data_IF_202290284249
#
_entry.id   IF_202290284249
#
_cell.length_a   1.000
_cell.length_b   1.000
_cell.length_c   1.000
_cell.angle_alpha   90.00
_cell.angle_beta   90.00
_cell.angle_gamma   90.00
#
_symmetry.space_group_name_H-M   'P 1'
#
loop_
_entity.id
_entity.type
_entity.pdbx_description
1 polymer ?
#
# COMPACT_ATOMS: atom_id res chain seq x y z
N UNK A 1 -35.96 -46.76 4.19
CA UNK A 1 -34.37 -46.80 4.00
C UNK A 1 -34.33 -45.33 2.82
N UNK A 2 -34.24 -44.35 3.91
CA UNK A 2 -34.10 -42.65 3.78
C UNK A 2 -32.37 -42.76 3.31
N UNK A 3 -32.00 -42.53 2.08
CA UNK A 3 -30.96 -41.64 1.85
C UNK A 3 -30.49 -40.17 2.44
N UNK A 4 -30.39 -40.00 3.22
CA UNK A 4 -29.71 -38.47 3.81
C UNK A 4 -28.70 -37.74 3.11
N UNK A 5 -29.50 -36.64 2.16
CA UNK A 5 -28.17 -36.22 0.75
C UNK A 5 -27.70 -35.49 1.97
N UNK A 6 -26.46 -35.32 1.78
CA UNK A 6 -25.59 -34.82 3.03
C UNK A 6 -25.52 -33.52 1.83
N UNK A 7 -26.07 -32.20 2.36
CA UNK A 7 -25.94 -31.09 1.54
C UNK A 7 -24.53 -30.32 1.95
N UNK A 8 -23.67 -30.46 1.12
CA UNK A 8 -22.17 -30.03 1.08
C UNK A 8 -21.87 -28.67 0.89
N UNK A 9 -22.47 -27.97 1.76
CA UNK A 9 -22.51 -26.50 2.23
C UNK A 9 -20.38 -26.18 1.57
N UNK A 10 -20.78 -25.59 0.35
CA UNK A 10 -19.69 -25.14 -0.45
C UNK A 10 -19.36 -23.84 0.59
N UNK A 11 -18.66 -23.45 1.35
CA UNK A 11 -17.41 -22.56 1.56
C UNK A 11 -17.65 -21.39 0.88
N UNK A 12 -18.01 -20.66 0.67
CA UNK A 12 -17.85 -19.35 -0.40
C UNK A 12 -16.78 -18.94 0.14
N UNK A 13 -15.35 -19.21 -0.93
CA UNK A 13 -13.82 -18.86 -0.64
C UNK A 13 -14.25 -16.87 -0.70
N UNK A 14 -14.12 -16.68 0.48
CA UNK A 14 -14.02 -15.07 0.63
C UNK A 14 -12.65 -14.61 -0.55
N UNK A 15 -12.96 -13.93 -1.26
CA UNK A 15 -11.88 -13.49 -2.39
C UNK A 15 -11.20 -11.90 -0.91
N UNK A 16 -10.60 -12.56 -0.05
CA UNK A 16 -10.12 -11.34 0.55
C UNK A 16 -8.27 -11.30 0.34
N UNK A 17 -8.38 -9.93 -0.02
CA UNK A 17 -6.78 -9.07 -0.12
C UNK A 17 -6.06 -9.38 0.95
N UNK A 18 -5.16 -10.51 1.22
CA UNK A 18 -4.81 -10.71 2.60
C UNK A 18 -2.88 -9.90 2.28
N UNK A 19 -2.71 -8.76 2.98
CA UNK A 19 -1.01 -8.27 2.71
C UNK A 19 -0.66 -8.05 3.84
N UNK A 20 0.35 -7.27 3.90
CA UNK A 20 0.92 -6.73 5.25
C UNK A 20 1.61 -5.24 5.03
N UNK A 21 1.37 -4.66 6.45
CA UNK A 21 1.89 -3.34 6.17
C UNK A 21 3.43 -3.50 6.53
N UNK A 22 4.27 -2.54 6.09
CA UNK A 22 5.70 -3.09 5.63
C UNK A 22 6.22 -2.74 6.89
N UNK A 23 5.58 -1.77 7.68
CA UNK A 23 6.08 -1.56 9.36
C UNK A 23 6.26 -2.61 9.77
N UNK A 24 5.56 -3.68 9.55
CA UNK A 24 6.04 -5.46 10.43
C UNK A 24 7.52 -5.72 10.27
N UNK A 25 8.36 -4.90 9.34
CA UNK A 25 9.49 -5.67 9.19
C UNK A 25 10.41 -3.68 9.07
N UNK A 26 10.02 -2.65 9.84
CA UNK A 26 10.34 -1.70 9.76
C UNK A 26 12.08 -1.56 9.94
N UNK A 27 12.93 -2.91 10.14
CA UNK A 27 14.01 -2.90 10.36
C UNK A 27 14.91 -3.66 8.97
N UNK A 28 14.01 -3.65 8.56
CA UNK A 28 14.78 -4.41 6.92
C UNK A 28 14.48 -3.09 5.82
N UNK A 29 15.07 -3.12 4.82
CA UNK A 29 14.85 -2.08 3.55
C UNK A 29 13.39 -2.76 2.99
N UNK A 30 13.18 -1.75 2.11
CA UNK A 30 11.69 -2.27 1.68
C UNK A 30 12.01 -3.50 0.63
N UNK A 31 12.84 -3.99 -0.05
CA UNK A 31 13.27 -4.70 -0.90
C UNK A 31 13.41 -5.99 -0.37
N UNK A 32 13.78 -6.49 1.40
CA UNK A 32 14.12 -7.45 1.89
C UNK A 32 12.44 -7.29 2.32
N UNK A 33 11.51 -6.50 2.57
CA UNK A 33 10.22 -6.67 3.15
C UNK A 33 9.86 -7.44 1.89
N UNK A 34 9.51 -6.98 1.02
CA UNK A 34 8.81 -7.54 -0.13
C UNK A 34 9.24 -9.13 -0.35
N UNK A 35 10.63 -9.27 -0.81
CA UNK A 35 10.97 -10.97 -0.29
C UNK A 35 10.40 -11.76 0.69
N UNK A 36 10.57 -11.34 1.89
CA UNK A 36 9.74 -11.73 3.13
C UNK A 36 8.31 -12.08 2.78
N UNK A 37 7.40 -10.85 2.34
CA UNK A 37 6.22 -10.90 1.83
C UNK A 37 5.75 -12.05 0.94
N UNK A 38 6.46 -12.21 -0.41
CA UNK A 38 6.13 -13.16 -1.73
C UNK A 38 6.60 -14.55 -0.39
N UNK A 39 7.50 -15.02 -0.08
CA UNK A 39 7.88 -15.91 0.77
C UNK A 39 6.67 -16.58 1.34
N UNK A 40 6.31 -15.35 2.39
CA UNK A 40 4.83 -16.14 3.20
C UNK A 40 3.59 -15.62 2.14
N UNK A 41 3.47 -16.17 0.99
CA UNK A 41 2.88 -16.23 -0.35
C UNK A 41 1.34 -15.02 -0.28
N UNK A 42 1.96 -13.84 0.36
CA UNK A 42 1.01 -12.36 0.45
C UNK A 42 1.07 -11.79 -0.92
N UNK A 43 0.12 -11.34 -1.58
CA UNK A 43 -0.13 -10.69 -2.49
C UNK A 43 -0.11 -9.31 -2.35
N UNK A 44 -0.37 -8.65 -1.54
CA UNK A 44 -0.87 -7.21 -1.29
C UNK A 44 0.19 -6.39 -0.46
N UNK A 45 0.82 -5.47 -0.25
CA UNK A 45 1.60 -4.67 0.83
C UNK A 45 0.94 -3.43 1.04
N UNK A 46 0.79 -2.70 2.22
CA UNK A 46 0.69 -1.60 2.24
C UNK A 46 1.67 -0.79 2.76
N UNK A 47 2.76 0.06 2.32
CA UNK A 47 4.00 0.75 2.10
C UNK A 47 3.99 1.71 3.04
N UNK A 48 4.59 2.23 3.62
CA UNK A 48 4.75 3.56 4.42
C UNK A 48 6.07 4.66 4.09
N UNK A 49 6.00 5.58 4.78
CA UNK A 49 7.28 6.63 4.58
C UNK A 49 8.45 6.53 5.34
N UNK A 50 9.29 7.13 4.73
CA UNK A 50 10.68 6.88 4.88
C UNK A 50 11.68 5.16 5.29
N UNK A 51 10.83 4.38 4.91
CA UNK A 51 11.62 3.14 4.60
C UNK A 51 13.10 3.37 3.51
N UNK A 52 14.04 2.56 4.26
CA UNK A 52 15.08 2.93 3.04
C UNK A 52 14.52 1.47 2.19
N UNK A 53 14.83 1.89 0.67
CA UNK A 53 14.45 0.87 -0.20
C UNK A 53 15.19 -0.52 -0.78
N UNK A 54 16.83 -0.62 -0.32
CA UNK A 54 17.67 -1.46 -0.70
C UNK A 54 18.29 -1.64 -2.01
N UNK A 55 18.83 -2.66 -2.18
CA UNK A 55 19.25 -2.96 -3.65
C UNK A 55 18.19 -3.21 -4.36
N UNK A 56 17.58 -2.66 -5.38
CA UNK A 56 18.59 -2.17 -6.56
C UNK A 56 19.14 -0.79 -6.47
N UNK A 57 17.99 -0.19 -5.59
CA UNK A 57 18.46 1.56 -5.45
C UNK A 57 19.56 1.68 -4.64
N UNK A 58 20.14 2.86 -5.38
CA UNK A 58 21.59 3.10 -4.22
C UNK A 58 21.18 3.66 -2.70
N UNK A 59 22.26 2.91 -1.95
CA UNK A 59 22.10 3.40 -0.22
C UNK A 59 21.40 4.76 -0.28
N UNK A 60 20.46 4.52 0.99
CA UNK A 60 20.15 5.79 1.41
C UNK A 60 18.90 6.59 0.47
N UNK A 61 18.50 5.64 0.49
CA UNK A 61 17.88 6.12 -0.84
C UNK A 61 16.29 5.70 -0.45
N UNK A 62 15.43 6.75 0.25
CA UNK A 62 14.15 6.16 1.28
C UNK A 62 12.67 6.18 0.16
N UNK A 63 12.23 5.74 0.60
CA UNK A 63 10.41 5.57 0.01
C UNK A 63 9.74 6.89 0.57
N UNK A 64 10.20 8.28 -0.13
CA UNK A 64 9.50 9.78 0.01
C UNK A 64 9.21 10.02 -1.83
N UNK A 65 8.22 11.07 -1.89
CA UNK A 65 7.73 11.71 -2.77
C UNK A 65 8.93 12.79 -3.56
N UNK A 66 10.65 12.47 -3.16
CA UNK A 66 11.25 13.07 -3.79
C UNK A 66 12.17 11.86 -4.61
N UNK A 67 11.28 11.07 -4.58
CA UNK A 67 12.08 9.95 -5.75
C UNK A 67 11.69 10.04 -7.50
N UNK A 68 12.46 9.92 -8.11
CA UNK A 68 12.71 10.62 -9.23
C UNK A 68 11.33 9.64 -10.09
N UNK A 69 11.12 10.01 -11.18
CA UNK A 69 10.32 9.14 -11.95
C UNK A 69 10.73 7.79 -12.32
N UNK A 70 11.97 7.49 -12.53
CA UNK A 70 12.58 6.56 -13.17
C UNK A 70 12.99 5.69 -11.92
N UNK A 71 13.25 6.07 -10.43
CA UNK A 71 12.60 5.24 -9.23
C UNK A 71 11.51 5.13 -8.66
N UNK A 72 10.62 5.88 -8.91
CA UNK A 72 9.27 5.00 -9.52
C UNK A 72 8.83 4.24 -9.94
N UNK A 73 9.12 3.56 -11.21
CA UNK A 73 8.84 3.20 -12.44
C UNK A 73 10.18 1.71 -11.50
N UNK A 74 11.07 2.15 -11.88
CA UNK A 74 11.55 0.87 -11.20
C UNK A 74 10.93 0.01 -9.80
N UNK A 75 10.27 0.81 -8.79
CA UNK A 75 10.06 0.49 -7.17
C UNK A 75 8.63 -0.83 -7.98
N UNK A 76 8.08 0.02 -8.90
CA UNK A 76 6.72 -0.41 -9.12
C UNK A 76 6.82 -1.81 -9.93
N UNK A 77 8.23 -1.88 -10.93
CA UNK A 77 8.84 -3.21 -11.00
C UNK A 77 9.08 -4.13 -10.36
N UNK A 78 9.89 -3.66 -9.41
CA UNK A 78 10.28 -4.55 -7.92
C UNK A 78 8.71 -5.08 -7.27
N UNK A 79 7.94 -3.90 -7.21
CA UNK A 79 6.73 -5.06 -6.68
C UNK A 79 5.93 -6.07 -7.45
N UNK A 80 6.44 -5.49 -8.83
CA UNK A 80 5.72 -6.84 -10.45
C UNK A 80 6.46 -7.86 -10.30
N UNK A 81 7.23 -7.79 -10.07
CA UNK A 81 8.19 -9.09 -10.27
C UNK A 81 8.59 -10.35 -9.16
N UNK A 82 8.16 -9.61 -8.08
CA UNK A 82 7.66 -10.60 -6.63
C UNK A 82 5.90 -11.03 -6.97
N UNK A 83 5.17 -10.52 -7.55
CA UNK A 83 3.95 -10.58 -7.69
C UNK A 83 3.20 -9.99 -6.51
N UNK A 84 3.74 -8.84 -6.27
CA UNK A 84 3.13 -8.36 -4.57
C UNK A 84 2.38 -6.71 -5.79
N UNK A 85 1.51 -6.66 -5.18
CA UNK A 85 0.68 -5.18 -5.37
C UNK A 85 0.69 -3.88 -4.19
N UNK A 86 1.46 -3.11 -4.40
CA UNK A 86 1.15 -2.03 -3.49
C UNK A 86 -0.26 -1.53 -3.24
N UNK A 87 -1.00 -1.87 -2.54
CA UNK A 87 -2.36 -1.70 -2.75
C UNK A 87 -2.82 -0.41 -1.32
N UNK A 88 -1.85 -0.17 -0.83
CA UNK A 88 -2.04 0.62 -0.05
C UNK A 88 -0.92 1.78 0.39
N UNK A 89 -1.20 2.98 0.89
CA UNK A 89 -0.09 3.66 1.17
C UNK A 89 -0.09 4.24 2.58
N UNK A 90 0.53 4.31 3.31
CA UNK A 90 0.27 5.20 4.50
C UNK A 90 0.58 4.96 5.82
N UNK A 91 0.47 4.86 7.13
CA UNK A 91 -0.11 5.78 7.17
C UNK A 91 0.14 7.67 7.34
N UNK A 92 -0.58 8.40 6.85
CA UNK A 92 0.18 9.57 6.78
C UNK A 92 -0.99 10.81 7.74
N UNK A 93 -0.26 12.03 7.92
CA UNK A 93 -1.13 12.91 8.76
C UNK A 93 -0.23 14.22 8.88
N UNK A 94 -1.00 15.46 7.95
CA UNK A 94 0.02 16.28 7.70
C UNK A 94 -1.38 17.46 8.17
N UNK A 95 -0.25 18.26 8.22
CA UNK A 95 -0.91 20.15 8.63
C UNK A 95 -1.45 20.62 7.38
N UNK A 96 -0.90 20.84 6.12
CA UNK A 96 -1.41 21.59 4.98
C UNK A 96 -1.68 21.10 3.89
N UNK A 97 -2.50 21.54 3.01
CA UNK A 97 -3.00 21.23 1.57
C UNK A 97 -2.16 20.67 0.93
N UNK A 98 -1.11 21.19 0.98
CA UNK A 98 0.27 20.78 -0.02
C UNK A 98 0.85 19.50 -0.03
N UNK A 99 0.88 19.35 1.98
CA UNK A 99 1.60 18.21 1.88
C UNK A 99 0.93 16.85 1.60
N UNK A 100 -0.85 17.21 1.67
CA UNK A 100 -1.76 16.73 1.25
C UNK A 100 -1.67 16.24 -0.32
N UNK A 101 -1.26 17.28 -1.44
CA UNK A 101 -1.53 17.06 -2.91
C UNK A 101 -0.18 16.24 -2.74
N UNK A 102 0.80 16.44 -2.40
CA UNK A 102 2.24 15.47 -2.66
C UNK A 102 2.24 14.13 -2.38
N UNK A 103 1.30 13.64 -1.10
CA UNK A 103 1.12 12.40 -0.61
C UNK A 103 0.37 11.76 -1.38
N UNK A 104 -0.94 12.27 -1.92
CA UNK A 104 -1.92 11.08 -2.93
C UNK A 104 -0.74 11.48 -4.25
N UNK A 105 -0.43 12.25 -4.74
CA UNK A 105 0.16 12.16 -5.86
C UNK A 105 1.42 11.41 -6.02
N UNK A 106 2.11 11.21 -4.81
CA UNK A 106 2.92 9.96 -5.20
C UNK A 106 2.46 8.79 -4.55
N UNK A 107 1.27 8.45 -4.02
CA UNK A 107 0.72 7.94 -3.22
C UNK A 107 -0.07 6.91 -5.11
N UNK A 108 -0.84 7.28 -5.62
CA UNK A 108 -1.00 7.48 -7.08
C UNK A 108 0.55 6.79 -7.81
N UNK A 109 1.64 8.10 -7.83
CA UNK A 109 2.27 7.38 -8.76
C UNK A 109 3.40 6.09 -8.80
N UNK A 110 3.39 5.50 -7.01
CA UNK A 110 3.73 4.28 -6.80
C UNK A 110 2.65 3.31 -6.93
N UNK A 111 1.14 3.05 -7.51
CA UNK A 111 0.15 2.41 -8.00
C UNK A 111 -0.37 2.36 -6.59
N UNK A 112 -0.33 2.96 -5.86
CA UNK A 112 -1.82 2.75 -4.70
C UNK A 112 -2.91 2.95 -4.62
N UNK A 113 -4.12 2.43 -4.28
CA UNK A 113 -5.24 2.30 -4.65
C UNK A 113 -5.86 3.10 -3.21
N UNK A 114 -5.35 2.73 -2.21
CA UNK A 114 -6.29 3.18 -0.60
C UNK A 114 -5.03 3.88 -0.65
N UNK A 115 -5.61 4.94 0.56
CA UNK A 115 -4.28 5.70 1.69
C UNK A 115 -4.66 5.51 2.46
N UNK A 116 -4.07 5.13 3.63
CA UNK A 116 -4.37 5.74 5.27
C UNK A 116 -4.10 6.73 6.08
N UNK A 117 -5.04 7.42 6.54
CA UNK A 117 -4.86 8.88 6.71
C UNK A 117 -4.89 8.82 8.27
N UNK A 118 -4.86 9.82 8.87
CA UNK A 118 -4.94 10.50 10.42
C UNK A 118 -5.35 12.12 9.93
N UNK A 119 -6.41 12.34 9.59
CA UNK A 119 -6.30 13.60 8.53
C UNK A 119 -7.20 14.67 10.59
N UNK A 120 -7.03 15.88 10.42
CA UNK A 120 -8.17 16.53 11.48
C UNK A 120 -9.38 16.72 10.83
N UNK A 121 -10.80 17.30 11.10
CA UNK A 121 -11.22 17.15 11.14
C UNK A 121 -12.00 17.89 9.61
N UNK A 122 -11.27 19.50 9.86
CA UNK A 122 -11.41 20.33 9.12
C UNK A 122 -11.06 19.90 7.66
N UNK A 123 -10.21 19.25 7.47
CA UNK A 123 -9.02 18.42 6.21
C UNK A 123 -9.92 17.65 5.88
N UNK A 124 -11.32 17.26 5.94
CA UNK A 124 -11.66 15.72 5.54
C UNK A 124 -12.24 15.98 4.00
N UNK A 125 -12.99 17.07 3.48
CA UNK A 125 -13.43 17.64 2.26
C UNK A 125 -12.69 18.05 1.69
N UNK A 126 -11.75 18.44 1.87
CA UNK A 126 -10.21 18.43 1.18
C UNK A 126 -9.69 17.04 0.51
N UNK A 127 -9.47 16.17 1.29
CA UNK A 127 -8.63 14.70 1.17
C UNK A 127 -10.07 13.72 0.31
N UNK A 128 -11.22 14.22 0.50
CA UNK A 128 -12.09 13.58 -0.30
C UNK A 128 -12.25 14.53 -1.89
N UNK A 129 -11.78 15.38 -2.12
CA UNK A 129 -11.30 15.59 -3.07
C UNK A 129 -10.22 15.13 -3.81
N UNK A 130 -9.27 14.93 -3.20
CA UNK A 130 -8.32 14.27 -3.70
C UNK A 130 -8.20 12.95 -3.94
N UNK A 131 -9.06 12.34 -3.08
CA UNK A 131 -9.44 10.89 -3.64
C UNK A 131 -9.96 10.94 -4.80
N UNK A 132 -11.14 11.74 -4.78
CA UNK A 132 -11.76 11.77 -6.42
C UNK A 132 -10.78 11.90 -7.66
N UNK A 133 -9.72 12.73 -6.97
CA UNK A 133 -8.76 13.54 -8.31
C UNK A 133 -8.22 12.45 -8.52
N UNK A 134 -7.70 12.03 -7.77
CA UNK A 134 -6.88 10.69 -8.06
C UNK A 134 -7.18 9.05 -8.08
N UNK A 135 -8.41 9.32 -8.25
CA UNK A 135 -9.30 7.51 -8.05
C UNK A 135 -9.06 6.77 -6.83
N UNK A 136 -8.75 7.38 -5.62
CA UNK A 136 -7.97 6.42 -4.71
C UNK A 136 -9.28 5.89 -3.83
N UNK A 137 -9.41 5.18 -3.15
CA UNK A 137 -10.09 5.08 -1.23
C UNK A 137 -8.81 5.55 -0.44
N UNK A 138 -9.95 6.37 0.49
CA UNK A 138 -9.34 6.50 1.77
C UNK A 138 -9.70 5.71 2.95
N UNK A 139 -8.86 5.11 4.19
CA UNK A 139 -8.92 4.82 4.99
C UNK A 139 -8.30 5.52 6.11
N UNK A 140 -9.54 5.66 7.35
CA UNK A 140 -9.42 6.60 8.44
C UNK A 140 -8.52 5.43 9.07
N UNK A 141 -7.12 5.73 9.42
CA UNK A 141 -6.42 5.25 10.57
C UNK A 141 -7.45 5.58 11.97
N UNK A 142 -7.42 4.72 12.89
CA UNK A 142 -7.80 5.26 14.40
C UNK A 142 -6.98 4.62 15.55
#
# INVERSE_FOLDING_TARGET
MLLGQAVQLAAQKADWKVGIQTWTFHNLTLMETLDKTQQLGMGYAEAFFFQELGAPFPKETYLNYDLSDDDCALLRHEFKIRGIKPIAFGVASYGTNEEWDKFFAFAHKIGAHIVTVEPELNQLDYIESLAKKYDMEVAIHN
#
